data_IF_489574968742
#
_entry.id   IF_489574968742
#
_cell.length_a   1.000
_cell.length_b   1.000
_cell.length_c   1.000
_cell.angle_alpha   90.00
_cell.angle_beta   90.00
_cell.angle_gamma   90.00
#
_symmetry.space_group_name_H-M   'P 1'
#
loop_
_entity.id
_entity.type
_entity.pdbx_description
1 polymer ?
#
# COMPACT_ATOMS: atom_id res chain seq x y z
N UNK A 1 -38.44 23.56 -25.42
CA UNK A 1 -38.48 21.85 -25.58
C UNK A 1 -37.45 21.53 -25.85
N UNK A 2 -36.62 20.99 -24.87
CA UNK A 2 -35.93 20.41 -25.17
C UNK A 2 -35.88 18.51 -25.10
N UNK A 3 -35.45 18.01 -26.75
CA UNK A 3 -35.26 16.69 -26.65
C UNK A 3 -34.94 15.74 -25.52
N UNK A 4 -35.71 15.11 -24.61
CA UNK A 4 -35.86 13.71 -24.47
C UNK A 4 -35.06 12.54 -25.10
N UNK A 5 -33.41 13.04 -25.59
CA UNK A 5 -32.89 11.78 -25.77
C UNK A 5 -32.29 10.48 -25.21
N UNK A 6 -32.74 9.14 -25.11
CA UNK A 6 -33.13 8.12 -24.74
C UNK A 6 -31.35 7.78 -24.49
N UNK A 7 -30.89 7.66 -23.01
CA UNK A 7 -29.41 7.85 -23.09
C UNK A 7 -29.09 6.19 -23.38
N UNK A 8 -29.96 5.27 -23.38
CA UNK A 8 -29.68 3.63 -24.51
C UNK A 8 -29.70 4.38 -25.43
N UNK A 9 -29.40 5.02 -26.36
CA UNK A 9 -29.30 4.91 -27.93
C UNK A 9 -28.11 5.90 -28.43
N UNK A 10 -26.99 5.96 -27.09
CA UNK A 10 -25.84 6.85 -27.19
C UNK A 10 -24.78 5.62 -27.20
N UNK A 11 -24.93 4.70 -26.86
CA UNK A 11 -24.38 3.68 -26.42
C UNK A 11 -23.67 2.48 -27.34
N UNK A 12 -24.64 2.55 -28.33
CA UNK A 12 -24.46 1.18 -29.47
C UNK A 12 -23.50 1.00 -30.15
N UNK A 13 -22.36 1.93 -30.49
CA UNK A 13 -21.55 2.16 -31.46
C UNK A 13 -19.92 1.35 -30.77
N UNK A 14 -19.78 0.34 -31.06
CA UNK A 14 -18.30 -0.02 -31.06
C UNK A 14 -17.31 -0.45 -29.23
N UNK A 15 -16.75 -1.12 -29.18
CA UNK A 15 -16.64 -2.16 -27.65
C UNK A 15 -17.27 -1.23 -26.43
N UNK A 16 -18.35 -2.50 -26.22
CA UNK A 16 -19.63 -1.94 -25.18
C UNK A 16 -18.54 -1.79 -23.44
N UNK A 17 -18.88 -0.19 -23.76
CA UNK A 17 -18.59 0.34 -22.36
C UNK A 17 -19.33 -1.02 -21.31
N UNK A 18 -18.57 -1.32 -20.28
CA UNK A 18 -19.08 -1.89 -19.45
C UNK A 18 -20.22 -1.29 -18.30
N UNK A 19 -21.20 -2.34 -17.68
CA UNK A 19 -22.25 -0.93 -16.74
C UNK A 19 -21.72 -0.20 -16.13
N UNK A 20 -20.49 -0.39 -15.10
CA UNK A 20 -19.95 0.78 -14.86
C UNK A 20 -19.54 1.80 -15.45
N UNK A 21 -18.94 1.88 -16.60
CA UNK A 21 -18.46 3.12 -17.47
C UNK A 21 -19.33 3.85 -18.15
N UNK A 22 -20.70 2.79 -18.29
CA UNK A 22 -21.88 4.18 -18.84
C UNK A 22 -22.22 4.68 -17.79
N UNK A 23 -22.59 4.11 -16.95
CA UNK A 23 -22.96 4.97 -15.56
C UNK A 23 -22.08 5.90 -15.28
N UNK A 24 -21.02 5.73 -14.75
CA UNK A 24 -20.07 6.92 -14.98
C UNK A 24 -20.30 8.39 -16.12
N UNK A 25 -20.28 7.56 -17.21
CA UNK A 25 -20.47 8.53 -18.30
C UNK A 25 -21.82 9.19 -18.56
N UNK A 26 -22.53 8.29 -17.82
CA UNK A 26 -24.44 8.85 -18.04
C UNK A 26 -24.14 10.25 -16.59
N UNK A 27 -23.22 10.12 -15.69
CA UNK A 27 -23.32 10.67 -14.45
C UNK A 27 -22.75 12.23 -15.24
N UNK A 28 -22.30 12.29 -15.97
CA UNK A 28 -21.08 13.56 -16.52
C UNK A 28 -22.32 14.06 -17.72
N UNK A 29 -22.88 13.38 -18.17
CA UNK A 29 -23.55 13.98 -19.20
C UNK A 29 -25.14 14.32 -19.17
N UNK A 30 -25.34 14.18 -18.18
CA UNK A 30 -26.85 14.06 -17.15
C UNK A 30 -26.45 14.73 -15.18
N UNK A 31 -25.65 15.54 -15.13
CA UNK A 31 -25.99 16.06 -13.60
C UNK A 31 -26.89 16.32 -13.12
N UNK A 32 -27.14 15.71 -11.76
CA UNK A 32 -28.26 15.66 -10.69
C UNK A 32 -29.61 14.84 -11.53
N UNK A 33 -28.99 14.10 -12.49
CA UNK A 33 -30.60 13.37 -13.42
C UNK A 33 -30.38 12.12 -12.78
N UNK A 34 -30.27 11.83 -11.40
CA UNK A 34 -29.95 10.32 -10.81
C UNK A 34 -31.26 9.50 -11.53
N UNK A 35 -32.28 10.00 -11.10
CA UNK A 35 -33.73 8.94 -11.49
C UNK A 35 -33.80 9.13 -12.61
N UNK A 36 -33.28 9.21 -13.95
CA UNK A 36 -33.29 9.20 -14.59
C UNK A 36 -32.55 8.40 -15.72
N UNK A 37 -31.31 8.43 -14.94
CA UNK A 37 -30.01 7.55 -15.31
C UNK A 37 -30.09 6.01 -15.16
N UNK A 38 -31.08 6.14 -13.16
CA UNK A 38 -31.07 5.06 -12.82
C UNK A 38 -32.44 3.98 -13.77
N UNK A 39 -33.47 4.72 -14.06
CA UNK A 39 -33.98 4.35 -15.09
C UNK A 39 -33.70 3.83 -16.76
N UNK A 40 -33.09 4.62 -17.27
CA UNK A 40 -32.78 4.34 -18.73
C UNK A 40 -31.73 3.64 -18.46
N UNK A 41 -30.41 2.56 -17.41
CA UNK A 41 -29.70 1.77 -17.22
C UNK A 41 -30.26 1.08 -16.69
N UNK A 42 -31.38 0.96 -15.99
CA UNK A 42 -32.01 -0.21 -14.97
C UNK A 42 -31.00 -0.90 -13.81
N UNK A 43 -30.61 0.49 -13.30
CA UNK A 43 -30.26 -0.16 -12.11
C UNK A 43 -30.26 0.77 -10.99
N UNK A 44 -30.35 0.46 -9.74
CA UNK A 44 -30.72 1.18 -8.67
C UNK A 44 -30.51 1.85 -8.63
N UNK A 45 -30.77 3.19 -7.82
CA UNK A 45 -30.31 4.72 -7.50
C UNK A 45 -29.10 4.34 -6.55
N UNK A 46 -29.00 3.04 -4.82
CA UNK A 46 -28.02 2.79 -4.39
C UNK A 46 -26.65 2.06 -5.18
N UNK A 47 -27.20 1.32 -6.41
CA UNK A 47 -26.02 0.85 -7.18
C UNK A 47 -25.21 1.93 -7.66
N UNK A 48 -26.55 2.55 -8.19
CA UNK A 48 -25.59 3.93 -8.77
C UNK A 48 -24.64 4.73 -8.03
N UNK A 49 -25.02 4.97 -7.01
CA UNK A 49 -24.39 5.64 -6.10
C UNK A 49 -23.34 4.95 -5.57
N UNK A 50 -23.14 3.75 -5.67
CA UNK A 50 -21.83 2.82 -5.53
C UNK A 50 -20.93 3.04 -6.51
N UNK A 51 -21.52 2.57 -7.58
CA UNK A 51 -20.82 2.82 -8.91
C UNK A 51 -20.04 3.96 -9.27
N UNK A 52 -20.27 5.25 -8.69
CA UNK A 52 -19.57 6.46 -8.68
C UNK A 52 -18.96 6.73 -7.63
N UNK A 53 -19.29 6.55 -6.61
CA UNK A 53 -18.19 6.14 -5.05
C UNK A 53 -16.78 5.87 -5.91
N UNK A 54 -17.29 4.54 -6.23
CA UNK A 54 -15.80 3.80 -6.47
C UNK A 54 -15.56 4.50 -7.74
N UNK A 55 -15.99 4.87 -8.78
CA UNK A 55 -15.26 5.79 -9.93
C UNK A 55 -14.52 7.23 -9.35
N UNK A 56 -15.07 7.54 -8.76
CA UNK A 56 -14.77 8.98 -7.52
C UNK A 56 -13.23 8.57 -7.14
N UNK A 57 -13.23 7.51 -6.45
CA UNK A 57 -12.18 6.96 -5.57
C UNK A 57 -11.69 5.79 -5.93
N UNK A 58 -11.60 6.25 -7.63
CA UNK A 58 -10.68 5.23 -8.64
C UNK A 58 -10.55 3.67 -7.69
N UNK A 59 -11.08 3.06 -7.34
CA UNK A 59 -11.65 1.87 -6.79
C UNK A 59 -12.22 0.35 -7.53
N UNK A 60 -11.80 -0.28 -7.72
CA UNK A 60 -12.88 -1.47 -8.26
C UNK A 60 -14.07 -1.28 -7.59
N UNK A 61 -15.26 -1.27 -8.79
CA UNK A 61 -16.28 -1.64 -8.18
C UNK A 61 -16.76 -3.37 -8.55
N UNK A 62 -17.11 -3.86 -6.81
CA UNK A 62 -17.37 -5.56 -7.24
C UNK A 62 -18.65 -5.61 -6.69
N UNK A 63 -19.45 -5.98 -7.70
CA UNK A 63 -20.75 -6.46 -7.66
C UNK A 63 -21.67 -7.26 -6.29
N UNK A 64 -22.43 -7.47 -5.96
CA UNK A 64 -23.52 -7.83 -4.87
C UNK A 64 -23.18 -7.42 -3.39
N UNK A 65 -23.69 -8.75 -2.70
CA UNK A 65 -24.00 -8.76 -1.10
C UNK A 65 -22.90 -8.89 -0.14
N UNK A 66 -21.44 -8.54 -0.69
CA UNK A 66 -20.16 -9.02 0.08
C UNK A 66 -19.72 -7.99 0.68
N UNK A 67 -19.29 -8.27 1.88
CA UNK A 67 -18.51 -6.95 2.65
C UNK A 67 -17.28 -6.22 2.18
N UNK A 68 -18.00 -5.19 1.20
CA UNK A 68 -17.05 -4.18 0.47
C UNK A 68 -15.60 -3.92 1.59
N UNK A 69 -14.27 -4.41 1.15
CA UNK A 69 -12.99 -3.89 1.77
C UNK A 69 -13.05 -2.41 1.11
N UNK A 70 -13.81 -1.37 2.34
CA UNK A 70 -13.14 -0.29 2.26
C UNK A 70 -11.92 0.23 2.15
N UNK A 71 -11.74 0.44 0.99
CA UNK A 71 -9.79 0.66 0.57
C UNK A 71 -9.71 2.22 1.59
N UNK A 72 -9.30 2.08 2.54
CA UNK A 72 -8.92 3.74 2.65
C UNK A 72 -7.95 4.67 2.21
N UNK A 73 -7.40 4.16 1.32
CA UNK A 73 -6.60 4.80 -0.45
C UNK A 73 -7.01 4.02 -1.85
N UNK A 74 -7.09 4.67 -2.67
CA UNK A 74 -6.48 4.05 -3.76
C UNK A 74 -5.30 3.85 -3.83
N UNK A 75 -4.76 2.27 -4.95
CA UNK A 75 -3.72 1.53 -5.07
C UNK A 75 -2.82 2.71 -5.56
N UNK A 76 -3.63 3.64 -6.38
CA UNK A 76 -2.60 4.47 -7.27
C UNK A 76 -1.60 5.32 -5.92
N UNK A 77 -2.57 5.92 -5.27
CA UNK A 77 -2.02 6.78 -3.85
C UNK A 77 -1.05 5.95 -3.13
N UNK A 78 -1.34 5.05 -2.51
CA UNK A 78 -0.79 4.22 -1.74
C UNK A 78 0.50 3.11 -2.15
N UNK A 79 0.82 3.60 -3.46
CA UNK A 79 1.97 3.24 -4.74
C UNK A 79 2.84 4.59 -4.46
N UNK A 80 2.38 5.85 -4.65
CA UNK A 80 3.18 7.12 -4.91
C UNK A 80 3.65 7.17 -3.10
N UNK A 81 2.92 7.33 -1.90
CA UNK A 81 3.31 7.30 -0.72
C UNK A 81 4.26 6.27 -0.44
N UNK A 82 4.17 5.47 -0.67
CA UNK A 82 5.37 4.04 -0.97
C UNK A 82 6.60 4.56 -1.42
N UNK A 83 6.48 4.89 -2.42
CA UNK A 83 7.77 5.36 -3.29
C UNK A 83 8.33 6.41 -2.72
N UNK A 84 7.53 7.58 -2.45
CA UNK A 84 8.30 9.01 -1.49
C UNK A 84 9.17 8.73 -0.22
N UNK A 85 8.37 7.60 0.57
CA UNK A 85 8.87 7.13 1.81
C UNK A 85 10.11 6.25 1.36
N UNK A 86 10.45 5.54 0.70
CA UNK A 86 11.21 4.51 0.09
C UNK A 86 12.86 6.32 -0.70
N UNK A 87 12.40 7.05 -1.45
CA UNK A 87 13.30 7.56 -1.33
C UNK A 87 14.02 8.56 -0.74
N UNK A 88 12.54 8.94 0.69
CA UNK A 88 13.92 9.44 1.69
C UNK A 88 14.10 8.26 3.01
N UNK A 89 14.32 7.40 2.68
CA UNK A 89 14.79 6.79 3.24
C UNK A 89 16.18 6.14 2.57
N UNK A 90 16.28 6.29 1.31
CA UNK A 90 17.45 6.26 0.64
C UNK A 90 18.24 7.09 0.82
N UNK A 91 17.52 8.49 1.60
CA UNK A 91 18.27 9.85 1.93
C UNK A 91 18.68 9.75 3.62
N UNK A 92 18.60 8.74 4.07
CA UNK A 92 18.96 8.15 5.51
C UNK A 92 18.13 8.69 6.64
N UNK A 93 16.73 9.39 6.06
CA UNK A 93 15.45 9.78 7.01
C UNK A 93 14.56 8.61 7.50
N UNK A 94 14.77 8.24 8.62
CA UNK A 94 13.86 6.91 9.35
C UNK A 94 12.46 7.62 9.32
N UNK A 95 11.09 6.71 9.18
CA UNK A 95 10.25 7.46 9.27
C UNK A 95 9.59 6.98 10.68
N UNK A 96 9.22 7.73 11.86
CA UNK A 96 7.96 7.20 12.48
C UNK A 96 6.30 6.65 12.09
N UNK A 97 5.92 5.82 12.49
CA UNK A 97 4.55 5.14 12.56
C UNK A 97 3.71 6.66 11.98
N UNK A 98 3.91 7.45 13.14
CA UNK A 98 3.00 8.56 13.55
C UNK A 98 2.93 9.45 12.26
N UNK A 99 4.30 9.84 11.67
CA UNK A 99 4.74 10.07 9.98
C UNK A 99 3.68 9.91 8.93
N UNK A 100 4.24 8.37 8.94
CA UNK A 100 3.07 7.61 7.95
C UNK A 100 1.70 8.01 8.30
N UNK A 101 1.10 7.48 9.17
CA UNK A 101 0.26 7.79 9.29
C UNK A 101 -0.91 9.48 9.58
N UNK A 102 -0.16 10.25 9.67
CA UNK A 102 0.15 11.71 8.42
C UNK A 102 0.12 11.59 7.01
N UNK A 103 0.77 11.30 6.80
CA UNK A 103 1.08 11.08 4.88
C UNK A 103 -0.40 10.72 4.30
N UNK A 104 -0.88 9.51 4.58
CA UNK A 104 -1.78 8.68 4.66
C UNK A 104 -3.10 9.48 5.14
N UNK A 105 -3.55 10.05 6.19
CA UNK A 105 -4.27 10.99 6.04
C UNK A 105 -4.42 11.99 5.50
N UNK A 106 -3.46 12.72 5.02
CA UNK A 106 -2.86 14.02 4.60
C UNK A 106 -3.78 13.73 2.93
N UNK A 107 -3.14 12.23 2.33
CA UNK A 107 -3.34 12.27 0.98
C UNK A 107 -4.77 11.79 0.94
N UNK A 108 -5.41 11.36 1.85
CA UNK A 108 -7.05 11.10 1.49
C UNK A 108 -7.54 12.29 1.66
N UNK A 109 -7.56 13.37 2.78
CA UNK A 109 -8.02 14.38 3.10
C UNK A 109 -7.76 15.46 1.33
N UNK A 110 -6.90 15.32 1.03
CA UNK A 110 -6.31 15.69 -0.66
C UNK A 110 -7.64 14.98 -1.66
N UNK A 111 -7.65 13.41 -1.78
CA UNK A 111 -8.18 12.80 -2.22
C UNK A 111 -9.92 12.82 -2.25
N UNK A 112 -10.58 13.51 -1.10
CA UNK A 112 -11.50 13.72 -0.52
C UNK A 112 -12.01 15.13 -0.87
N UNK A 113 -11.04 16.53 -1.26
CA UNK A 113 -11.89 17.05 -1.52
C UNK A 113 -11.74 17.56 -3.05
N UNK A 114 -11.00 16.73 -3.58
CA UNK A 114 -10.88 16.56 -5.25
C UNK A 114 -11.77 15.69 -5.20
N UNK A 115 -12.63 14.54 -5.08
CA UNK A 115 -13.96 14.03 -4.93
C UNK A 115 -15.08 14.89 -4.65
N UNK A 116 -14.99 15.72 -3.64
CA UNK A 116 -16.50 16.52 -3.42
C UNK A 116 -16.45 17.61 -4.65
N UNK A 117 -15.25 17.88 -5.21
CA UNK A 117 -15.44 18.94 -6.12
C UNK A 117 -15.98 18.32 -7.51
N UNK A 118 -15.56 17.03 -8.03
CA UNK A 118 -16.17 16.12 -8.79
C UNK A 118 -17.97 15.88 -8.68
N UNK A 119 -17.86 15.58 -7.25
CA UNK A 119 -19.50 15.23 -6.31
C UNK A 119 -20.30 16.64 -6.90
N UNK A 120 -19.84 17.97 -6.65
CA UNK A 120 -20.29 18.90 -6.94
C UNK A 120 -20.82 19.81 -8.48
N UNK A 121 -19.73 18.92 -9.21
CA UNK A 121 -19.77 19.20 -10.57
C UNK A 121 -21.24 18.06 -11.30
N UNK A 122 -20.99 17.39 -10.51
CA UNK A 122 -22.17 16.13 -11.18
C UNK A 122 -23.43 16.25 -10.38
N UNK A 123 -23.27 17.51 -10.01
CA UNK A 123 -24.72 17.72 -8.90
C UNK A 123 -24.93 16.76 -7.72
N UNK A 124 -24.17 15.98 -7.40
CA UNK A 124 -24.67 14.49 -6.70
C UNK A 124 -24.94 14.85 -4.98
N UNK A 125 -26.20 15.17 -4.29
CA UNK A 125 -26.07 15.82 -2.99
C UNK A 125 -25.60 14.32 -2.13
N UNK A 126 -25.58 12.68 -2.29
CA UNK A 126 -25.62 12.08 -1.17
C UNK A 126 -23.86 11.58 -1.07
N UNK A 127 -22.95 12.05 -2.59
CA UNK A 127 -22.11 12.24 -2.76
C UNK A 127 -21.14 13.52 -1.85
N UNK A 128 -21.66 14.32 -2.21
CA UNK A 128 -21.34 15.47 -1.50
C UNK A 128 -21.58 15.77 -0.10
N UNK A 129 -22.38 15.13 0.23
CA UNK A 129 -22.29 15.25 1.58
C UNK A 129 -21.48 13.99 2.27
N UNK A 130 -21.07 13.14 1.66
CA UNK A 130 -20.59 11.86 2.28
C UNK A 130 -18.91 12.52 1.79
N UNK A 131 -18.49 12.80 1.28
CA UNK A 131 -17.11 13.62 0.96
C UNK A 131 -16.96 14.85 1.85
N UNK A 132 -18.04 15.97 2.28
CA UNK A 132 -17.70 16.43 3.51
C UNK A 132 -17.63 16.41 4.57
N UNK A 133 -18.12 15.26 4.66
CA UNK A 133 -17.58 14.85 6.17
C UNK A 133 -16.16 14.45 6.40
N UNK A 134 -15.43 14.80 8.26
CA UNK A 134 -14.18 14.58 8.00
C UNK A 134 -13.52 13.35 7.86
N UNK A 135 -12.35 13.38 7.50
CA UNK A 135 -11.56 12.38 7.05
C UNK A 135 -10.68 11.53 8.46
N UNK A 136 -11.29 10.68 8.25
CA UNK A 136 -10.56 9.83 9.84
C UNK A 136 -9.72 9.13 9.46
N UNK A 137 -8.18 9.57 10.70
CA UNK A 137 -6.76 9.30 10.69
C UNK A 137 -7.13 7.59 10.40
N UNK A 138 -6.34 7.01 9.56
CA UNK A 138 -6.36 5.65 9.59
C UNK A 138 -5.85 4.67 11.13
N UNK A 139 -6.64 3.40 10.78
CA UNK A 139 -6.11 2.79 12.01
C UNK A 139 -5.00 2.80 12.15
N UNK A 140 -4.40 2.05 13.43
CA UNK A 140 -2.99 1.32 13.85
C UNK A 140 -2.66 -0.14 13.13
N UNK A 141 -3.77 -0.57 12.90
CA UNK A 141 -3.50 -1.89 11.92
C UNK A 141 -3.74 -1.76 10.59
N UNK A 142 -3.91 -1.04 9.82
CA UNK A 142 -4.07 -0.20 8.89
C UNK A 142 -2.32 0.02 8.61
N UNK A 143 -1.89 1.40 8.80
CA UNK A 143 -0.48 1.87 9.60
C UNK A 143 0.21 0.76 9.72
N UNK A 144 0.58 -0.51 10.34
CA UNK A 144 1.38 -1.34 10.75
C UNK A 144 1.21 -2.29 9.05
N UNK A 145 -0.01 -2.61 8.84
CA UNK A 145 -0.12 -3.40 7.42
C UNK A 145 0.42 -2.69 6.52
N UNK A 146 0.26 -1.30 6.27
CA UNK A 146 1.08 -0.35 5.13
C UNK A 146 2.14 -0.81 5.39
N UNK A 147 2.91 -0.02 6.28
CA UNK A 147 4.33 -0.19 6.47
C UNK A 147 4.95 -1.74 6.66
N UNK A 148 4.53 -2.59 6.87
CA UNK A 148 4.81 -4.06 6.94
C UNK A 148 4.82 -4.85 5.70
N UNK A 149 3.33 -4.32 4.95
CA UNK A 149 3.72 -5.12 3.03
C UNK A 149 3.76 -4.35 2.36
N UNK A 150 3.81 -2.97 2.50
CA UNK A 150 4.04 -1.89 1.35
C UNK A 150 5.71 -1.65 1.49
N UNK A 151 5.97 -1.03 2.51
CA UNK A 151 7.66 -0.73 2.77
C UNK A 151 8.35 -1.85 2.48
N UNK A 152 7.87 -3.02 3.79
CA UNK A 152 9.04 -3.98 4.02
C UNK A 152 8.79 -5.42 2.69
N UNK A 153 8.15 -5.24 2.17
CA UNK A 153 8.11 -6.44 0.60
C UNK A 153 8.67 -5.46 -0.28
N UNK A 154 9.30 -4.26 -0.19
CA UNK A 154 10.25 -3.32 -0.95
C UNK A 154 11.45 -3.47 -0.62
N UNK A 155 11.93 -3.52 0.39
CA UNK A 155 12.82 -3.53 1.53
C UNK A 155 12.93 -4.47 1.83
N UNK A 156 13.93 -5.75 1.71
CA UNK A 156 14.52 -6.48 3.09
C UNK A 156 15.47 -6.04 3.85
N UNK A 157 14.52 -5.42 4.86
CA UNK A 157 14.86 -4.69 5.92
C UNK A 157 13.01 -5.38 7.12
N UNK A 158 14.28 -5.37 8.18
CA UNK A 158 13.00 -5.48 9.48
C UNK A 158 13.47 -4.70 10.44
N UNK A 159 12.52 -3.70 10.38
CA UNK A 159 11.96 -2.71 11.60
C UNK A 159 12.17 -3.41 12.46
N UNK A 160 12.95 -3.33 13.76
CA UNK A 160 13.45 -3.74 14.86
C UNK A 160 12.53 -2.58 15.83
N UNK A 161 11.73 -3.09 17.01
CA UNK A 161 10.69 -2.41 17.80
C UNK A 161 11.48 -1.68 18.41
N UNK A 162 11.03 0.00 18.13
CA UNK A 162 11.56 0.74 18.90
C UNK A 162 10.66 1.03 20.25
N UNK A 163 11.44 0.11 21.02
CA UNK A 163 11.14 0.10 22.64
C UNK A 163 12.59 -0.11 23.07
N UNK A 164 13.40 1.19 23.25
CA UNK A 164 14.56 0.90 23.95
C UNK A 164 15.97 -0.11 23.87
N UNK A 165 16.30 -0.58 22.87
CA UNK A 165 17.21 -1.23 22.45
C UNK A 165 18.13 -0.86 23.21
N UNK A 166 19.03 -0.68 24.63
CA UNK A 166 19.99 -0.96 24.70
C UNK A 166 21.35 -1.33 24.13
N UNK A 167 22.30 -1.32 23.53
CA UNK A 167 23.40 -1.61 22.93
C UNK A 167 23.74 -2.65 22.90
N UNK A 168 23.17 -3.66 24.55
CA UNK A 168 23.63 -5.23 24.98
C UNK A 168 22.37 -5.71 24.39
N UNK A 169 21.13 -5.48 24.07
CA UNK A 169 19.94 -5.87 23.11
C UNK A 169 20.32 -5.79 22.00
N UNK A 170 20.89 -5.11 21.18
CA UNK A 170 21.60 -5.02 20.07
C UNK A 170 22.88 -6.00 19.80
N UNK A 171 23.25 -5.80 20.53
CA UNK A 171 24.46 -6.69 20.20
C UNK A 171 24.30 -8.23 20.37
N UNK A 172 23.20 -8.84 21.35
CA UNK A 172 22.44 -10.27 21.53
C UNK A 172 21.53 -10.36 20.39
N UNK A 173 20.96 -9.10 19.77
CA UNK A 173 20.42 -9.51 18.32
C UNK A 173 21.32 -10.14 17.32
N UNK A 174 22.21 -9.05 16.65
CA UNK A 174 23.22 -9.73 16.33
C UNK A 174 23.83 -11.13 16.36
N UNK A 175 24.55 -11.39 18.00
CA UNK A 175 24.89 -12.80 18.18
C UNK A 175 24.19 -13.60 17.81
N UNK A 176 22.63 -13.68 18.22
CA UNK A 176 22.16 -14.41 17.44
C UNK A 176 21.79 -14.53 16.46
N UNK A 177 21.72 -13.65 15.39
CA UNK A 177 21.58 -13.52 14.02
C UNK A 177 22.21 -14.41 13.92
N UNK A 178 23.68 -13.86 14.17
CA UNK A 178 24.84 -14.85 13.57
C UNK A 178 24.71 -16.39 14.23
N UNK A 179 24.58 -16.51 15.18
CA UNK A 179 24.43 -18.19 15.54
C UNK A 179 23.54 -18.73 14.75
N UNK A 180 22.48 -17.90 14.74
CA UNK A 180 21.31 -19.00 13.71
C UNK A 180 21.62 -18.80 12.65
N UNK A 181 22.81 -18.32 12.07
CA UNK A 181 23.36 -17.96 10.30
C UNK A 181 24.03 -18.96 10.27
N UNK A 182 25.24 -19.58 11.51
CA UNK A 182 25.93 -20.32 11.74
C UNK A 182 25.25 -21.42 12.29
N UNK A 183 24.22 -21.76 12.77
CA UNK A 183 23.75 -23.05 12.91
C UNK A 183 23.13 -23.77 11.36
N UNK A 184 22.73 -22.18 10.49
CA UNK A 184 22.04 -22.98 8.99
C UNK A 184 23.22 -23.14 7.98
N UNK A 185 24.34 -22.43 8.41
CA UNK A 185 25.64 -22.60 7.26
C UNK A 185 26.40 -24.37 7.44
N UNK A 186 26.81 -24.63 8.82
CA UNK A 186 27.10 -25.32 9.34
C UNK A 186 26.09 -26.69 9.63
N UNK A 187 24.72 -26.84 8.65
CA UNK A 187 24.31 -27.93 8.81
C UNK A 187 24.89 -29.19 8.04
N UNK A 188 25.02 -30.13 7.82
CA UNK A 188 25.37 -30.98 7.16
C UNK A 188 25.36 -31.62 5.59
N UNK A 189 24.26 -30.95 5.44
CA UNK A 189 23.94 -30.46 4.29
C UNK A 189 24.92 -30.02 3.43
N UNK A 190 25.74 -28.64 3.63
CA UNK A 190 26.81 -28.01 3.26
C UNK A 190 27.95 -28.32 3.20
N UNK A 191 28.50 -29.03 4.34
CA UNK A 191 29.55 -29.93 4.73
C UNK A 191 30.03 -30.86 3.55
N UNK A 192 29.18 -31.56 3.28
CA UNK A 192 29.02 -33.01 1.94
C UNK A 192 28.87 -32.44 0.43
N UNK A 193 28.30 -31.35 0.37
CA UNK A 193 28.72 -30.59 -0.95
C UNK A 193 29.22 -29.87 -1.81
N UNK A 194 30.48 -28.75 -0.92
CA UNK A 194 31.37 -27.76 -1.15
C UNK A 194 33.15 -28.53 -0.73
N UNK A 195 33.81 -28.85 -2.71
CA UNK A 195 35.27 -29.29 -2.64
C UNK A 195 35.65 -27.95 -2.05
N UNK A 196 36.64 -27.62 -1.88
CA UNK A 196 37.64 -26.56 -1.09
C UNK A 196 37.64 -25.48 -1.66
N UNK A 197 36.67 -24.24 -1.70
CA UNK A 197 36.81 -22.97 -2.35
C UNK A 197 36.53 -22.14 -1.58
N UNK A 198 37.47 -21.59 -1.31
CA UNK A 198 37.45 -20.18 -0.03
C UNK A 198 35.87 -19.76 -0.11
N UNK A 199 35.39 -18.96 1.02
CA UNK A 199 34.36 -18.20 1.49
C UNK A 199 34.65 -16.66 1.33
N UNK A 200 34.29 -15.94 0.74
CA UNK A 200 34.94 -14.19 0.97
C UNK A 200 33.63 -14.10 1.98
N UNK A 201 34.25 -13.55 3.02
CA UNK A 201 33.46 -12.49 3.68
C UNK A 201 33.52 -11.24 3.40
N UNK A 202 32.44 -9.93 3.52
CA UNK A 202 32.42 -8.97 2.83
C UNK A 202 33.18 -7.92 3.27
N UNK A 203 33.91 -7.99 4.40
CA UNK A 203 35.21 -7.07 4.65
C UNK A 203 36.52 -8.07 4.48
N UNK A 204 37.60 -7.77 3.66
CA UNK A 204 38.43 -8.28 3.27
C UNK A 204 39.77 -9.33 4.44
N UNK A 205 38.91 -10.47 4.22
CA UNK A 205 41.12 -11.32 4.32
C UNK A 205 40.09 -12.79 3.59
N UNK A 206 40.85 -13.58 2.93
CA UNK A 206 40.69 -14.77 2.35
C UNK A 206 41.60 -15.60 3.57
N UNK A 207 40.30 -16.46 4.24
CA UNK A 207 41.10 -17.16 5.40
C UNK A 207 41.51 -18.62 4.48
N UNK A 208 42.67 -18.85 4.31
CA UNK A 208 42.69 -20.22 4.20
C UNK A 208 42.85 -21.55 5.49
N UNK A 209 41.87 -22.50 4.99
CA UNK A 209 41.56 -22.96 6.02
C UNK A 209 42.70 -24.25 6.80
N UNK A 210 43.46 -24.14 6.14
CA UNK A 210 45.05 -24.81 6.38
C UNK A 210 45.98 -24.63 6.90
N UNK A 211 45.47 -23.21 7.57
CA UNK A 211 47.09 -22.62 8.73
C UNK A 211 46.61 -22.70 9.82
N UNK A 212 47.78 -23.55 10.56
CA UNK A 212 47.98 -24.03 11.82
C UNK A 212 47.47 -22.86 12.43
N UNK A 213 47.19 -21.71 12.47
CA UNK A 213 47.34 -20.68 13.26
C UNK A 213 46.28 -20.17 14.50
N UNK A 214 47.04 -21.01 15.70
CA UNK A 214 46.21 -20.22 16.95
C UNK A 214 45.89 -18.95 17.15
N UNK A 215 44.94 -18.39 17.16
CA UNK A 215 44.08 -17.09 17.09
C UNK A 215 43.65 -17.06 18.70
N UNK A 216 44.45 -15.98 19.62
CA UNK A 216 44.80 -15.81 20.66
C UNK A 216 43.84 -14.66 21.09
N UNK A 217 42.67 -14.72 22.11
CA UNK A 217 41.50 -14.08 22.20
C UNK A 217 42.07 -13.61 23.68
N UNK A 218 42.14 -11.84 22.78
CA UNK A 218 42.59 -10.89 23.92
C UNK A 218 41.06 -11.02 24.70
N UNK A 219 41.43 -11.17 25.96
CA UNK A 219 40.70 -10.79 27.24
C UNK A 219 41.32 -9.31 27.66
N UNK A 220 39.81 -7.89 27.17
CA UNK A 220 40.17 -6.99 27.95
C UNK A 220 39.64 -6.89 29.47
N UNK A 221 40.57 -6.84 30.48
CA UNK A 221 40.45 -6.53 31.80
C UNK A 221 40.38 -5.19 31.96
N UNK A 222 39.04 -4.69 32.11
CA UNK A 222 38.96 -3.60 33.39
C UNK A 222 37.76 -3.40 33.24
#
# INVERSE_FOLDING_TARGET
MAESRSIRTMFEVRNQPTLFDKVAEAAFLFPGQIKRISNDLGVTIQVLYTMIYCYLMDIPYKGGNGRRHEYYLPKVIVNKIAAEIRQMEAQHASHSRIEVSGMLHEAKSVLYEYCKGVAISLQFLPMIKRFSQEVKHPSEAYVALFCKIIVMRLTHIKFGKESQIDDNKQMAGIASNKSAWFRLIFTERISCKFRDRAILNGDEVAVNLDSDVVLAKSRSNK
#
